data_IF_181177525839
#
_entry.id   IF_181177525839
#
_cell.length_a   1.000
_cell.length_b   1.000
_cell.length_c   1.000
_cell.angle_alpha   90.00
_cell.angle_beta   90.00
_cell.angle_gamma   90.00
#
_symmetry.space_group_name_H-M   'P 1'
#
loop_
_entity.id
_entity.type
_entity.pdbx_description
1 polymer ?
#
# COMPACT_ATOMS: atom_id res chain seq x y z
N UNK A 1 -33.53 49.48 -10.16
CA UNK A 1 -33.08 48.88 -9.77
C UNK A 1 -32.86 47.27 -9.90
N UNK A 2 -32.16 46.60 -10.85
CA UNK A 2 -32.05 45.63 -11.52
C UNK A 2 -30.87 44.97 -11.72
N UNK A 3 -29.54 46.20 -11.86
CA UNK A 3 -28.22 45.84 -12.16
C UNK A 3 -27.83 45.92 -10.34
N UNK A 4 -28.39 46.28 -9.74
CA UNK A 4 -27.50 46.39 -8.19
C UNK A 4 -27.65 44.83 -7.50
N UNK A 5 -29.00 44.22 -7.98
CA UNK A 5 -28.76 42.77 -7.47
C UNK A 5 -27.91 41.61 -8.24
N UNK A 6 -27.57 42.23 -9.29
CA UNK A 6 -26.58 40.76 -10.69
C UNK A 6 -25.48 41.44 -9.97
N UNK A 7 -25.10 42.53 -9.69
CA UNK A 7 -23.94 42.54 -9.26
C UNK A 7 -23.34 41.77 -7.50
N UNK A 8 -24.43 41.96 -6.22
CA UNK A 8 -24.59 41.56 -5.36
C UNK A 8 -24.68 39.48 -5.25
N UNK A 9 -25.17 39.02 -6.81
CA UNK A 9 -25.10 37.75 -6.65
C UNK A 9 -24.00 37.28 -7.14
N UNK A 10 -22.96 38.04 -8.03
CA UNK A 10 -21.80 37.60 -8.57
C UNK A 10 -20.59 37.98 -7.59
N UNK A 11 -20.65 38.43 -6.26
CA UNK A 11 -19.59 38.83 -5.21
C UNK A 11 -20.36 37.77 -4.21
N UNK A 12 -21.41 36.96 -3.94
CA UNK A 12 -21.88 35.83 -3.44
C UNK A 12 -21.10 34.57 -4.37
N UNK A 13 -20.77 34.39 -5.61
CA UNK A 13 -20.35 33.12 -6.09
C UNK A 13 -18.80 33.28 -5.98
N UNK A 14 -18.80 34.40 -5.78
CA UNK A 14 -16.82 34.53 -5.61
C UNK A 14 -16.52 34.35 -4.17
N UNK A 15 -16.73 34.30 -2.98
CA UNK A 15 -16.80 34.14 -2.09
C UNK A 15 -16.98 32.77 -1.46
N UNK A 16 -17.88 31.58 -2.00
CA UNK A 16 -17.98 30.76 -2.17
C UNK A 16 -17.18 29.83 -2.87
N UNK A 17 -15.93 30.59 -3.50
CA UNK A 17 -15.28 29.81 -4.20
C UNK A 17 -13.80 29.98 -3.50
N UNK A 18 -13.61 30.63 -2.45
CA UNK A 18 -12.73 30.21 -1.52
C UNK A 18 -12.72 29.09 -0.33
N UNK A 19 -13.16 27.77 -0.63
CA UNK A 19 -12.80 26.86 0.10
C UNK A 19 -12.71 25.62 -0.35
N UNK A 20 -11.80 25.37 -1.44
CA UNK A 20 -10.72 24.72 -1.25
C UNK A 20 -9.67 24.73 -0.26
N UNK A 21 -9.88 23.79 0.75
CA UNK A 21 -8.34 23.43 1.53
C UNK A 21 -7.42 23.20 0.97
N UNK A 22 -6.47 23.95 0.50
CA UNK A 22 -5.56 23.71 -0.49
C UNK A 22 -4.77 22.34 0.27
N UNK A 23 -5.15 21.11 -0.05
CA UNK A 23 -4.07 20.14 -0.33
C UNK A 23 -2.79 20.64 -0.07
N UNK A 24 -2.25 20.76 1.54
CA UNK A 24 -0.86 20.90 1.98
C UNK A 24 -0.33 19.43 1.74
N UNK A 25 0.04 19.35 0.32
CA UNK A 25 0.69 18.02 0.02
C UNK A 25 1.55 17.51 1.09
N UNK A 26 1.48 16.88 2.25
CA UNK A 26 2.45 16.21 3.23
C UNK A 26 3.17 15.28 2.17
N UNK A 27 4.61 15.72 2.17
CA UNK A 27 5.73 15.20 1.28
C UNK A 27 5.63 13.26 2.12
N UNK A 28 5.98 12.64 1.59
CA UNK A 28 5.82 10.78 1.81
C UNK A 28 7.12 11.28 3.00
N UNK A 29 8.11 12.19 3.30
CA UNK A 29 9.32 11.68 4.00
C UNK A 29 8.78 12.70 5.11
N UNK A 30 7.66 13.12 5.56
CA UNK A 30 7.69 13.98 6.43
C UNK A 30 6.49 12.86 7.67
N UNK A 31 5.78 11.91 6.57
CA UNK A 31 5.37 10.42 7.21
C UNK A 31 5.53 10.09 8.11
N UNK A 32 5.27 9.16 9.14
CA UNK A 32 5.85 8.07 10.13
C UNK A 32 5.82 7.12 9.03
N UNK A 33 7.31 5.88 9.05
CA UNK A 33 7.19 4.67 8.16
C UNK A 33 6.07 4.06 8.02
N UNK A 34 5.65 3.89 8.91
CA UNK A 34 4.11 2.93 8.67
C UNK A 34 2.86 3.64 7.52
N UNK A 35 2.78 4.95 7.93
CA UNK A 35 2.44 5.80 6.94
C UNK A 35 2.65 5.74 5.60
N UNK A 36 4.01 5.69 5.41
CA UNK A 36 4.51 5.55 4.27
C UNK A 36 3.99 3.92 3.43
N UNK A 37 4.14 3.29 4.16
CA UNK A 37 3.64 2.01 3.86
C UNK A 37 2.76 1.74 3.44
N UNK A 38 1.36 2.58 4.04
CA UNK A 38 0.16 2.88 3.64
C UNK A 38 -0.22 3.36 2.35
N UNK A 39 0.52 4.41 2.20
CA UNK A 39 0.20 5.72 0.95
C UNK A 39 0.67 4.83 -0.03
N UNK A 40 2.19 3.78 -0.14
CA UNK A 40 2.40 3.32 -1.50
C UNK A 40 1.85 1.86 -1.74
N UNK A 41 1.01 1.12 -0.41
CA UNK A 41 -0.05 0.32 -1.23
C UNK A 41 -1.09 0.75 -1.79
N UNK A 42 -1.75 1.82 -1.05
CA UNK A 42 -3.40 2.37 -2.05
C UNK A 42 -2.36 3.13 -3.34
N UNK A 43 -1.24 3.23 -3.36
CA UNK A 43 -0.98 3.77 -4.51
C UNK A 43 -0.89 3.04 -5.88
N UNK A 44 -0.78 1.37 -5.24
CA UNK A 44 -0.12 0.29 -6.18
C UNK A 44 -1.39 -0.77 -6.27
N UNK A 45 -2.19 -0.40 -5.11
CA UNK A 45 -3.51 -1.49 -5.33
C UNK A 45 -5.27 -0.79 -5.67
N UNK A 46 -5.02 0.16 -5.54
CA UNK A 46 -6.36 1.40 -6.07
C UNK A 46 -7.37 0.96 -4.45
N UNK A 47 -8.27 1.59 -4.97
CA UNK A 47 -9.43 1.18 -4.18
C UNK A 47 -10.66 0.37 -4.94
N UNK A 48 -10.59 -1.59 -4.61
CA UNK A 48 -11.48 -2.15 -4.71
C UNK A 48 -13.12 -1.56 -5.08
N UNK A 49 -13.64 -2.26 -5.98
CA UNK A 49 -15.20 -1.70 -5.60
C UNK A 49 -15.70 -3.04 -6.56
N UNK A 50 -17.41 -3.46 -6.52
CA UNK A 50 -17.82 -4.15 -6.77
C UNK A 50 -17.28 -5.51 -8.05
N UNK A 51 -17.03 -4.89 -9.06
CA UNK A 51 -15.99 -5.15 -10.10
C UNK A 51 -14.93 -6.56 -9.92
N UNK A 52 -13.95 -6.05 -8.59
CA UNK A 52 -12.90 -7.13 -8.24
C UNK A 52 -13.44 -7.70 -7.28
N UNK A 53 -14.35 -8.64 -6.98
CA UNK A 53 -15.22 -9.30 -6.13
C UNK A 53 -14.58 -10.89 -6.33
N UNK A 54 -13.68 -11.71 -5.57
CA UNK A 54 -13.81 -11.25 -4.03
C UNK A 54 -12.74 -10.52 -3.18
N UNK A 55 -12.51 -9.40 -4.28
CA UNK A 55 -11.39 -8.61 -3.32
C UNK A 55 -12.53 -7.43 -2.74
N UNK A 56 -11.86 -6.98 -1.96
CA UNK A 56 -12.56 -5.50 -1.50
C UNK A 56 -11.40 -4.93 -0.82
N UNK A 57 -11.84 -3.37 -1.01
CA UNK A 57 -10.68 -2.49 0.01
C UNK A 57 -9.56 -2.26 -0.83
N UNK A 58 -8.42 -2.22 -0.28
CA UNK A 58 -7.29 -1.94 -1.02
C UNK A 58 -6.51 -3.51 -1.17
N UNK A 59 -7.32 -4.53 -1.94
CA UNK A 59 -6.53 -5.61 -2.23
C UNK A 59 -7.02 -6.82 -1.40
N UNK A 60 -8.14 -6.71 -0.26
CA UNK A 60 -8.28 -7.68 0.44
C UNK A 60 -8.91 -8.94 0.22
N UNK A 61 -8.91 -10.12 0.19
CA UNK A 61 -9.65 -11.05 -0.12
C UNK A 61 -10.45 -11.21 0.87
N UNK A 62 -11.76 -11.23 0.82
CA UNK A 62 -12.91 -11.90 1.93
C UNK A 62 -12.75 -13.46 1.77
N UNK A 63 -12.66 -13.38 3.29
CA UNK A 63 -12.86 -15.02 3.45
C UNK A 63 -13.67 -15.46 4.30
N UNK A 64 -14.72 -16.93 4.29
CA UNK A 64 -16.07 -17.65 4.24
C UNK A 64 -16.53 -16.58 5.36
N UNK A 65 -15.92 -16.47 6.11
CA UNK A 65 -16.33 -16.01 7.78
C UNK A 65 -16.46 -14.28 7.55
N UNK A 66 -16.14 -13.86 6.39
CA UNK A 66 -16.01 -12.13 7.04
C UNK A 66 -17.29 -11.51 6.14
N UNK A 67 -17.81 -10.48 5.93
CA UNK A 67 -18.88 -9.92 5.55
C UNK A 67 -18.59 -8.35 5.67
N UNK A 68 -16.93 -7.92 4.88
CA UNK A 68 -17.02 -6.98 4.33
C UNK A 68 -17.87 -6.76 2.83
N UNK A 69 -18.72 -5.26 3.06
CA UNK A 69 -19.10 -4.53 1.53
C UNK A 69 -18.06 -4.23 0.95
N UNK A 70 -18.02 -4.87 -0.21
CA UNK A 70 -17.35 -4.06 -1.40
C UNK A 70 -17.47 -2.96 -2.11
N UNK A 71 -18.51 -2.26 -1.40
CA UNK A 71 -19.45 -0.66 -1.49
C UNK A 71 -18.49 -0.15 -0.20
N UNK A 72 -17.48 -0.77 0.61
CA UNK A 72 -16.99 0.14 1.81
C UNK A 72 -16.49 1.27 1.61
N UNK A 73 -16.73 2.42 2.25
CA UNK A 73 -15.90 3.68 2.65
C UNK A 73 -14.62 3.74 2.52
N UNK A 74 -13.71 4.87 1.67
CA UNK A 74 -12.32 4.72 1.96
C UNK A 74 -11.66 4.42 3.31
N UNK A 75 -12.51 5.27 4.19
CA UNK A 75 -12.21 5.20 5.68
C UNK A 75 -12.21 3.71 5.89
N UNK A 76 -13.12 2.86 5.93
CA UNK A 76 -12.92 1.94 6.15
C UNK A 76 -12.22 0.86 5.64
N UNK A 77 -12.18 1.10 4.46
CA UNK A 77 -10.99 0.35 3.60
C UNK A 77 -9.50 0.11 4.29
N UNK A 78 -9.25 1.51 4.68
CA UNK A 78 -8.02 2.25 5.26
C UNK A 78 -7.89 1.74 6.58
N UNK A 79 -8.81 1.50 7.09
CA UNK A 79 -8.96 0.59 9.06
C UNK A 79 -8.30 -0.40 8.12
N UNK A 80 -9.36 -1.40 7.21
CA UNK A 80 -9.10 -2.77 6.92
C UNK A 80 -7.33 -3.45 6.38
N UNK A 81 -7.20 -2.04 5.49
CA UNK A 81 -5.65 -2.12 4.89
C UNK A 81 -4.31 -2.17 5.81
N UNK A 82 -4.87 -1.07 7.43
CA UNK A 82 -3.80 -0.51 7.95
C UNK A 82 -4.31 -2.44 8.68
N UNK A 83 -5.11 -2.71 9.51
CA UNK A 83 -4.81 -3.94 9.96
C UNK A 83 -4.58 -5.62 9.56
N UNK A 84 -4.53 -5.23 7.94
CA UNK A 84 -3.87 -6.23 7.07
C UNK A 84 -2.19 -6.62 7.02
N UNK A 85 -1.74 -4.73 6.95
CA UNK A 85 -0.29 -4.15 7.04
C UNK A 85 0.00 -5.14 8.67
N UNK A 86 -0.62 -4.90 9.38
CA UNK A 86 -0.08 -4.94 10.80
C UNK A 86 -0.01 -6.94 11.10
N UNK A 87 -1.26 -7.24 10.54
CA UNK A 87 -0.75 -8.79 10.48
C UNK A 87 0.27 -9.54 9.86
N UNK A 88 0.73 -8.33 8.67
CA UNK A 88 1.66 -8.61 8.28
C UNK A 88 3.19 -8.80 8.70
N UNK A 89 3.03 -7.77 9.10
CA UNK A 89 4.18 -6.95 9.78
C UNK A 89 4.81 -7.90 11.28
N UNK A 90 3.14 -8.20 12.02
CA UNK A 90 3.89 -8.95 13.14
C UNK A 90 4.66 -10.33 12.77
N UNK A 91 4.94 -10.72 11.77
CA UNK A 91 5.52 -11.82 11.03
C UNK A 91 6.64 -11.58 10.92
N UNK A 92 7.29 -10.61 10.61
CA UNK A 92 8.36 -9.77 10.37
C UNK A 92 9.08 -8.76 11.29
N UNK A 93 8.50 -8.25 12.52
CA UNK A 93 9.28 -7.63 13.66
C UNK A 93 10.32 -7.69 13.76
N UNK A 94 11.18 -9.03 13.97
CA UNK A 94 11.98 -9.63 14.18
C UNK A 94 13.32 -9.43 13.13
N UNK A 95 12.94 -8.60 11.65
CA UNK A 95 13.96 -8.80 11.09
C UNK A 95 14.58 -6.85 11.35
N UNK A 96 13.68 -6.49 12.11
CA UNK A 96 14.39 -4.70 12.45
C UNK A 96 14.01 -4.03 11.19
N UNK A 97 15.14 -3.74 10.94
CA UNK A 97 14.91 -2.47 9.98
C UNK A 97 14.32 -2.82 8.57
N UNK A 98 14.54 -4.06 8.36
CA UNK A 98 14.02 -4.75 7.10
C UNK A 98 12.47 -5.03 7.25
N UNK A 99 12.31 -4.98 8.46
CA UNK A 99 10.65 -5.60 8.61
C UNK A 99 9.40 -4.71 7.90
N UNK A 100 9.48 -3.29 7.88
CA UNK A 100 8.74 -2.69 6.82
C UNK A 100 8.47 -2.96 5.48
N UNK A 101 10.15 -3.74 4.43
CA UNK A 101 10.50 -3.83 3.65
C UNK A 101 9.41 -5.37 3.01
N UNK A 102 9.73 -6.29 4.21
CA UNK A 102 9.39 -7.15 4.31
C UNK A 102 7.72 -7.15 4.06
N UNK A 103 7.15 -6.73 5.18
CA UNK A 103 5.83 -6.42 5.55
C UNK A 103 4.86 -5.60 3.89
N UNK A 104 5.91 -5.19 3.44
CA UNK A 104 5.14 -4.85 1.80
C UNK A 104 5.23 -5.57 0.89
N UNK A 105 6.18 -6.18 0.95
CA UNK A 105 6.47 -7.24 0.06
C UNK A 105 5.62 -9.12 0.28
N UNK A 106 5.42 -8.98 1.64
CA UNK A 106 4.08 -10.05 2.23
C UNK A 106 2.98 -9.60 1.95
N UNK A 107 2.72 -8.38 1.58
CA UNK A 107 1.00 -7.68 1.29
C UNK A 107 0.61 -8.24 -0.11
N UNK A 108 1.76 -8.25 -0.76
CA UNK A 108 1.66 -8.38 -2.36
C UNK A 108 1.82 -9.80 -2.88
N UNK A 109 2.83 -10.62 -2.16
CA UNK A 109 3.11 -12.07 -2.88
C UNK A 109 2.63 -12.86 -1.56
N UNK A 110 2.22 -12.49 -0.45
CA UNK A 110 1.50 -13.32 0.78
C UNK A 110 2.88 -14.08 1.92
N UNK A 111 2.91 -13.87 3.21
CA UNK A 111 3.85 -14.31 4.21
C UNK A 111 4.32 -15.42 3.96
N UNK A 112 3.76 -16.86 3.53
CA UNK A 112 4.10 -17.76 3.17
C UNK A 112 4.79 -18.24 2.39
N UNK A 113 5.14 -16.81 0.91
CA UNK A 113 6.01 -17.21 0.31
C UNK A 113 7.41 -16.38 0.18
N UNK A 114 7.42 -15.97 1.76
CA UNK A 114 8.45 -15.15 2.15
C UNK A 114 9.39 -16.95 3.01
N UNK A 115 7.97 -16.99 4.21
CA UNK A 115 8.73 -17.51 5.39
C UNK A 115 8.78 -19.25 4.66
N UNK A 116 8.36 -19.81 3.94
CA UNK A 116 7.84 -21.28 3.60
C UNK A 116 6.47 -21.77 3.93
N UNK A 117 6.42 -22.48 3.34
CA UNK A 117 4.71 -23.56 3.94
C UNK A 117 5.13 -25.14 3.06
N UNK A 118 5.18 -26.18 4.24
CA UNK A 118 4.80 -27.38 3.99
C UNK A 118 6.25 -27.77 2.83
N UNK A 119 6.60 -27.99 1.68
CA UNK A 119 7.75 -28.26 0.53
C UNK A 119 8.32 -26.80 0.48
N UNK A 120 7.69 -26.29 0.44
CA UNK A 120 8.29 -24.11 -0.46
C UNK A 120 9.19 -24.09 1.18
N UNK A 121 10.50 -24.16 0.30
CA UNK A 121 11.62 -23.37 1.88
C UNK A 121 11.26 -22.21 1.93
N UNK A 122 12.03 -21.78 2.92
CA UNK A 122 11.68 -19.88 3.20
C UNK A 122 12.73 -19.37 2.25
N UNK A 123 12.58 -18.23 1.48
CA UNK A 123 12.93 -17.81 0.51
C UNK A 123 14.35 -17.29 0.25
N UNK A 124 15.04 -17.06 -0.43
CA UNK A 124 16.17 -17.10 -0.79
C UNK A 124 16.58 -15.45 0.00
N UNK A 125 15.27 -14.55 0.28
CA UNK A 125 15.88 -13.02 -0.01
C UNK A 125 15.85 -13.05 1.96
N UNK A 126 15.07 -13.93 2.44
CA UNK A 126 15.35 -13.75 4.18
C UNK A 126 16.45 -14.51 4.31
N UNK A 127 16.55 -15.55 4.00
CA UNK A 127 18.12 -16.50 4.60
C UNK A 127 19.25 -15.13 4.21
N UNK A 128 19.36 -14.58 2.84
CA UNK A 128 20.37 -13.49 3.08
C UNK A 128 20.36 -12.40 4.09
N UNK A 129 18.88 -12.09 4.58
CA UNK A 129 18.95 -10.98 5.41
C UNK A 129 18.99 -11.43 7.18
N UNK A 130 18.71 -12.81 7.46
CA UNK A 130 18.86 -13.90 8.65
C UNK A 130 20.58 -13.89 8.54
N UNK A 131 21.51 -13.97 7.36
CA UNK A 131 23.06 -14.46 7.33
C UNK A 131 23.60 -13.09 7.28
N UNK A 132 23.31 -12.00 6.89
CA UNK A 132 23.76 -10.48 7.60
C UNK A 132 23.98 -10.03 5.89
N UNK A 133 23.68 -10.48 4.87
CA UNK A 133 23.77 -11.02 3.73
C UNK A 133 23.03 -9.17 3.47
N UNK A 134 23.50 -8.26 2.92
CA UNK A 134 22.69 -6.62 2.47
C UNK A 134 22.66 -6.96 1.08
N UNK A 135 23.35 -7.75 0.07
CA UNK A 135 23.33 -7.70 -1.39
C UNK A 135 22.29 -8.39 -1.89
N UNK A 136 20.68 -8.57 -1.38
CA UNK A 136 19.61 -9.00 -1.39
C UNK A 136 18.52 -8.76 -2.80
N UNK A 137 19.12 -7.58 -3.14
CA UNK A 137 18.36 -6.62 -3.86
C UNK A 137 17.96 -6.96 -4.97
N UNK A 138 18.45 -8.37 -5.84
CA UNK A 138 18.39 -9.19 -6.94
C UNK A 138 17.28 -10.03 -6.34
N UNK A 139 17.13 -10.88 -5.28
CA UNK A 139 16.43 -11.66 -4.60
C UNK A 139 14.82 -10.45 -4.33
N UNK A 140 15.01 -9.03 -3.98
CA UNK A 140 13.62 -8.97 -3.89
C UNK A 140 13.10 -8.05 -5.26
N UNK A 141 13.87 -8.39 -6.11
CA UNK A 141 12.97 -7.57 -7.29
C UNK A 141 12.64 -8.66 -7.90
N UNK A 142 12.93 -10.27 -7.47
CA UNK A 142 12.60 -11.11 -8.30
C UNK A 142 11.10 -11.47 -7.99
N UNK A 143 10.57 -10.69 -6.62
CA UNK A 143 8.56 -11.25 -6.82
C UNK A 143 8.24 -10.36 -7.74
N UNK A 144 8.22 -10.57 -9.10
CA UNK A 144 7.61 -10.00 -10.70
C UNK A 144 7.16 -10.85 -11.13
N UNK A 145 6.65 -12.40 -10.87
CA UNK A 145 6.27 -13.33 -11.53
C UNK A 145 5.06 -13.64 -11.65
N UNK A 146 3.88 -13.57 -12.34
CA UNK A 146 2.55 -13.83 -11.95
C UNK A 146 2.35 -14.94 -13.01
N UNK A 147 2.01 -16.52 -12.99
CA UNK A 147 1.78 -17.32 -13.82
C UNK A 147 2.87 -17.92 -15.04
N UNK A 148 4.38 -17.86 -14.19
CA UNK A 148 5.71 -17.71 -15.09
C UNK A 148 5.95 -16.68 -15.96
N UNK A 149 5.16 -15.77 -15.83
CA UNK A 149 5.57 -14.38 -16.65
C UNK A 149 6.04 -13.08 -15.89
N UNK A 150 6.69 -12.68 -16.24
CA UNK A 150 7.67 -11.16 -15.05
C UNK A 150 6.49 -10.02 -15.91
N UNK A 151 6.12 -9.47 -14.92
CA UNK A 151 4.87 -8.48 -14.96
C UNK A 151 5.54 -6.90 -14.85
N UNK A 152 5.71 -6.06 -15.67
CA UNK A 152 6.87 -4.82 -15.13
C UNK A 152 6.05 -4.01 -14.78
N UNK A 153 4.64 -4.04 -14.44
CA UNK A 153 4.43 -3.28 -13.08
C UNK A 153 4.47 -3.61 -11.53
N UNK A 154 5.00 -4.84 -11.74
CA UNK A 154 5.31 -5.49 -10.49
C UNK A 154 6.49 -5.53 -9.82
N UNK A 155 8.00 -5.37 -11.11
CA UNK A 155 8.96 -4.60 -11.47
C UNK A 155 9.60 -3.21 -11.10
N UNK A 156 8.47 -2.36 -11.87
CA UNK A 156 8.51 -0.88 -11.23
C UNK A 156 7.68 -0.87 -9.47
N UNK A 157 7.10 -1.76 -8.98
CA UNK A 157 7.09 -1.72 -7.57
C UNK A 157 7.71 -1.99 -6.88
N UNK A 158 8.50 -2.92 -7.05
CA UNK A 158 9.63 -3.63 -6.02
C UNK A 158 10.77 -2.81 -6.20
N UNK A 159 11.03 -2.09 -7.65
CA UNK A 159 12.09 -0.98 -7.12
C UNK A 159 11.85 0.09 -6.40
N UNK A 160 10.27 0.94 -6.50
CA UNK A 160 9.89 2.26 -5.44
C UNK A 160 9.41 1.10 -4.59
N UNK A 161 9.57 0.35 -3.78
CA UNK A 161 9.15 -0.66 -2.10
C UNK A 161 11.10 -0.16 -1.87
N UNK A 162 12.06 -1.08 -2.62
CA UNK A 162 12.97 -1.24 -2.10
C UNK A 162 13.69 0.47 -2.26
N UNK A 163 13.69 1.23 -2.56
CA UNK A 163 13.95 2.77 -2.89
C UNK A 163 13.54 3.04 -1.61
N UNK A 164 12.51 3.16 -1.32
CA UNK A 164 11.89 3.72 -0.50
C UNK A 164 12.02 3.08 1.07
N UNK A 165 12.29 1.82 0.99
CA UNK A 165 12.48 1.14 2.68
C UNK A 165 13.35 0.17 2.86
N UNK A 166 14.75 -0.06 2.18
CA UNK A 166 16.27 -0.52 2.04
C UNK A 166 16.81 0.45 2.55
N UNK A 167 16.65 1.75 2.43
CA UNK A 167 18.08 2.55 2.64
C UNK A 167 17.39 3.71 3.69
N UNK A 168 16.06 3.67 4.24
CA UNK A 168 15.23 4.48 4.93
C UNK A 168 15.12 3.24 6.71
N UNK A 169 16.19 3.29 7.05
CA UNK A 169 16.57 3.11 8.75
C UNK A 169 17.41 2.70 9.18
#
# INVERSE_FOLDING_TARGET
MRTAKRFALFCIICLFCQSLPAQRGVRLADLSPFERVVVVVKYFEGLHRKDCYPYVGYGHRLQPHEHFSPNMSERQADSLLRADLWKCFEHFKGYGKDALLLTLLAYNVGVGRLLGYGNHPKSKLLRKIESGDRNFYREYISFCRSKGKVLSGLVKRRKVEYALFFSSL
#
